data_IF_908722183953
#
_entry.id   IF_908722183953
#
_cell.length_a   1.000
_cell.length_b   1.000
_cell.length_c   1.000
_cell.angle_alpha   90.00
_cell.angle_beta   90.00
_cell.angle_gamma   90.00
#
_symmetry.space_group_name_H-M   'P 1'
#
loop_
_entity.id
_entity.type
_entity.pdbx_description
1 polymer ?
#
# COMPACT_ATOMS: atom_id res chain seq x y z
N UNK A 1 -24.24 6.65 -11.84
CA UNK A 1 -23.19 6.04 -10.12
C UNK A 1 -22.04 6.74 -10.74
N UNK A 2 -21.81 7.86 -9.96
CA UNK A 2 -20.19 8.68 -10.58
C UNK A 2 -18.90 7.39 -10.37
N UNK A 3 -18.69 7.77 -12.29
CA UNK A 3 -17.73 7.30 -12.54
C UNK A 3 -16.16 7.26 -11.41
N UNK A 4 -16.40 8.68 -10.96
CA UNK A 4 -14.93 9.29 -10.92
C UNK A 4 -14.49 8.36 -9.09
N UNK A 5 -16.36 8.33 -8.52
CA UNK A 5 -16.22 7.66 -7.15
C UNK A 5 -15.69 5.97 -7.26
N UNK A 6 -15.93 5.36 -7.86
CA UNK A 6 -16.22 4.40 -8.18
C UNK A 6 -14.36 3.96 -8.76
N UNK A 7 -14.02 4.69 -9.11
CA UNK A 7 -12.32 4.76 -9.63
C UNK A 7 -11.56 4.87 -8.80
N UNK A 8 -12.00 6.15 -8.11
CA UNK A 8 -11.50 6.17 -6.47
C UNK A 8 -10.82 5.04 -5.42
N UNK A 9 -12.44 4.68 -5.56
CA UNK A 9 -12.27 3.70 -4.98
C UNK A 9 -11.85 2.37 -4.90
N UNK A 10 -11.42 1.91 -6.10
CA UNK A 10 -11.10 0.79 -6.78
C UNK A 10 -9.28 0.83 -6.74
N UNK A 11 -8.75 2.22 -6.83
CA UNK A 11 -7.40 2.86 -6.94
C UNK A 11 -7.09 2.22 -5.32
N UNK A 12 -7.95 3.07 -4.43
CA UNK A 12 -7.89 2.89 -2.43
C UNK A 12 -7.52 1.29 -2.73
N UNK A 13 -8.33 0.43 -3.49
CA UNK A 13 -8.12 -1.04 -2.84
C UNK A 13 -6.97 -1.87 -3.62
N UNK A 14 -6.61 -0.79 -4.75
CA UNK A 14 -5.72 -1.90 -5.26
C UNK A 14 -4.36 -1.25 -4.50
N UNK A 15 -3.93 -0.21 -4.17
CA UNK A 15 -2.68 0.02 -3.22
C UNK A 15 -2.95 -0.69 -1.85
N UNK A 16 -4.21 -0.65 -1.55
CA UNK A 16 -4.20 -2.30 0.30
C UNK A 16 -4.08 -2.97 -0.24
N UNK A 17 -4.02 -3.39 -1.25
CA UNK A 17 -4.42 -5.31 -1.73
C UNK A 17 -2.47 -5.48 -2.27
N UNK A 18 -2.19 -4.42 -3.17
CA UNK A 18 -0.73 -4.61 -3.14
C UNK A 18 0.26 -4.20 -2.23
N UNK A 19 0.12 -3.41 -1.11
CA UNK A 19 1.17 -3.44 -0.43
C UNK A 19 0.74 -4.26 0.49
N UNK A 20 -0.41 -5.22 0.60
CA UNK A 20 -0.37 -5.95 1.78
C UNK A 20 0.49 -7.14 1.49
N UNK A 21 0.76 -7.79 -0.49
CA UNK A 21 1.20 -8.64 -1.35
C UNK A 21 2.64 -8.30 -0.86
N UNK A 22 3.03 -7.10 -0.95
CA UNK A 22 4.48 -6.69 -0.39
C UNK A 22 4.93 -6.70 0.99
N UNK A 23 3.60 -6.55 1.93
CA UNK A 23 4.23 -7.00 2.82
C UNK A 23 4.14 -8.40 3.76
N UNK A 24 3.48 -8.86 2.66
CA UNK A 24 3.37 -10.27 3.71
C UNK A 24 4.72 -11.28 2.14
N UNK A 25 4.93 -10.79 1.20
CA UNK A 25 6.69 -10.98 0.80
C UNK A 25 7.99 -10.68 1.42
N UNK A 26 7.74 -9.28 2.02
CA UNK A 26 8.64 -9.27 3.30
C UNK A 26 8.98 -9.94 4.36
N UNK A 27 7.74 -10.40 4.86
CA UNK A 27 7.82 -10.73 5.76
C UNK A 27 8.23 -12.63 5.45
N UNK A 28 8.19 -13.39 4.66
CA UNK A 28 8.20 -14.35 4.03
C UNK A 28 9.65 -14.40 3.84
N UNK A 29 10.53 -13.15 3.08
CA UNK A 29 11.41 -13.38 3.21
C UNK A 29 12.60 -13.21 4.30
N UNK A 30 11.75 -12.24 5.04
CA UNK A 30 12.57 -11.88 6.67
C UNK A 30 12.60 -13.32 7.43
N UNK A 31 11.52 -14.07 7.47
CA UNK A 31 11.32 -15.53 8.13
C UNK A 31 12.12 -16.64 7.08
N UNK A 32 11.87 -16.56 6.32
CA UNK A 32 12.39 -17.70 5.59
C UNK A 32 13.40 -17.56 4.45
N UNK A 33 14.13 -16.18 4.24
CA UNK A 33 15.26 -16.31 3.19
C UNK A 33 14.86 -16.18 2.06
N UNK A 34 15.92 -16.16 0.87
CA UNK A 34 16.69 -16.57 -0.43
C UNK A 34 17.55 -17.89 -0.04
N UNK A 35 17.02 -19.01 -0.54
CA UNK A 35 18.09 -19.89 -0.72
C UNK A 35 18.15 -20.41 0.75
N UNK A 36 17.49 -20.36 2.00
CA UNK A 36 17.37 -20.90 3.41
C UNK A 36 18.17 -19.89 3.78
N UNK A 37 19.14 -18.69 3.96
CA UNK A 37 19.26 -18.10 4.45
C UNK A 37 18.67 -16.74 4.88
N UNK A 38 18.22 -15.92 5.57
CA UNK A 38 17.28 -15.03 6.27
C UNK A 38 17.96 -14.16 6.21
N UNK A 39 17.47 -13.08 4.89
CA UNK A 39 17.87 -11.54 4.23
C UNK A 39 16.98 -10.90 4.79
N UNK A 40 17.18 -10.40 6.20
CA UNK A 40 17.03 -9.70 7.53
C UNK A 40 16.77 -8.49 7.36
N UNK A 41 17.41 -7.85 6.38
CA UNK A 41 17.67 -6.03 6.20
C UNK A 41 16.46 -6.00 5.00
N UNK A 42 16.47 -6.74 3.65
CA UNK A 42 15.50 -7.05 2.77
C UNK A 42 14.22 -7.03 3.22
N UNK A 43 14.43 -8.38 3.97
CA UNK A 43 12.57 -8.26 4.41
C UNK A 43 12.18 -7.62 5.09
N UNK A 44 13.01 -6.98 6.54
CA UNK A 44 12.41 -5.96 6.78
C UNK A 44 11.86 -4.49 6.12
N UNK A 45 12.98 -4.10 5.13
CA UNK A 45 12.70 -2.91 4.36
C UNK A 45 11.28 -3.24 3.47
N UNK A 46 10.80 -4.52 2.87
CA UNK A 46 10.11 -4.77 2.15
C UNK A 46 8.71 -4.96 2.90
N UNK A 47 8.40 -5.52 3.82
CA UNK A 47 7.76 -5.04 4.84
C UNK A 47 7.24 -3.65 5.41
N UNK A 48 8.32 -3.48 5.81
CA UNK A 48 8.44 -1.59 6.31
C UNK A 48 7.63 -0.88 4.92
N UNK A 49 7.89 -1.27 3.88
CA UNK A 49 7.01 0.02 2.36
C UNK A 49 5.86 -1.35 1.59
N UNK A 50 5.86 -2.17 2.33
CA UNK A 50 4.29 -2.58 2.03
C UNK A 50 3.42 -2.19 3.15
N UNK A 51 3.56 -2.17 4.22
CA UNK A 51 2.57 -1.36 5.22
C UNK A 51 2.56 -0.08 5.13
N UNK A 52 3.63 0.51 4.77
CA UNK A 52 3.72 2.24 4.21
C UNK A 52 2.47 2.33 3.58
N UNK A 53 2.86 1.11 2.40
CA UNK A 53 1.60 1.39 0.78
C UNK A 53 0.14 1.27 1.18
N UNK A 54 0.12 0.30 2.16
CA UNK A 54 -0.95 -0.16 2.28
C UNK A 54 -1.96 0.59 3.12
N UNK A 55 -1.06 1.59 4.12
CA UNK A 55 -2.05 2.10 4.74
C UNK A 55 -1.93 3.85 4.78
N UNK A 56 -0.48 3.88 4.74
CA UNK A 56 -0.25 5.68 4.73
C UNK A 56 -0.55 5.98 3.18
N UNK A 57 0.30 5.51 1.58
CA UNK A 57 -0.52 6.17 0.59
C UNK A 57 -2.27 6.24 0.53
N UNK A 58 -2.74 5.37 0.76
CA UNK A 58 -4.18 5.31 0.88
C UNK A 58 -5.20 6.51 1.60
N UNK A 59 -4.45 6.63 2.76
CA UNK A 59 -4.75 7.99 3.85
C UNK A 59 -4.33 9.18 2.61
N UNK A 60 -3.03 9.22 2.65
CA UNK A 60 -2.57 11.06 1.68
C UNK A 60 -3.60 10.62 0.61
N UNK A 61 -4.35 10.00 -0.03
CA UNK A 61 -5.02 10.43 -1.58
C UNK A 61 -6.27 10.49 -0.79
N UNK A 62 -6.41 10.18 -0.17
CA UNK A 62 -7.86 10.22 0.84
C UNK A 62 -7.79 11.97 1.05
N UNK A 63 -7.09 11.98 1.74
CA UNK A 63 -6.67 13.22 2.39
C UNK A 63 -6.90 14.66 1.06
N UNK A 64 -5.92 14.34 0.21
CA UNK A 64 -5.97 14.94 -1.11
C UNK A 64 -7.22 15.50 -1.83
N UNK A 65 -7.97 14.41 -2.21
CA UNK A 65 -8.71 13.96 -2.78
C UNK A 65 -10.07 14.78 -1.97
N UNK A 66 -10.41 14.54 -1.11
CA UNK A 66 -11.32 15.65 -0.20
C UNK A 66 -10.91 17.16 -0.13
N UNK A 67 -9.69 17.63 -0.47
CA UNK A 67 -9.20 18.91 -0.30
C UNK A 67 -9.15 19.27 -1.83
N UNK A 68 -9.27 18.72 -3.09
CA UNK A 68 -9.75 18.99 -4.27
C UNK A 68 -11.24 19.35 -4.67
N UNK A 69 -11.52 18.79 -3.69
CA UNK A 69 -13.62 19.14 -3.79
C UNK A 69 -13.73 20.13 -3.43
N UNK A 70 -13.05 20.87 -2.34
CA UNK A 70 -13.78 21.86 -1.85
C UNK A 70 -13.29 23.11 -2.07
N UNK A 71 -12.25 22.83 -3.42
CA UNK A 71 -11.65 24.00 -4.39
C UNK A 71 -12.37 23.94 -5.50
N UNK A 72 -13.02 23.68 -5.87
CA UNK A 72 -14.25 23.13 -6.88
C UNK A 72 -15.63 23.37 -7.19
N UNK A 73 -15.92 24.42 -5.66
CA UNK A 73 -17.55 24.69 -5.40
C UNK A 73 -16.74 26.09 -5.29
#
# INVERSE_FOLDING_TARGET
MNDLAKRRWVFLNVLRVGGLGIMAFGLYLWRIGIGGAPDELLGKVLFLFGLFEALLLPAILRRRWRSTETYDK
#
